data_IF_695323079063
#
_entry.id   IF_695323079063
#
_cell.length_a   1.000
_cell.length_b   1.000
_cell.length_c   1.000
_cell.angle_alpha   90.00
_cell.angle_beta   90.00
_cell.angle_gamma   90.00
#
_symmetry.space_group_name_H-M   'P 1'
#
loop_
_entity.id
_entity.type
_entity.pdbx_description
1 polymer ?
#
# COMPACT_ATOMS: atom_id res chain seq x y z
N UNK A 1 19.31 -19.90 -9.16
CA UNK A 1 18.39 -18.68 -9.29
C UNK A 1 17.54 -18.50 -10.65
N UNK A 2 15.86 -18.73 -10.24
CA UNK A 2 15.53 -17.97 -11.25
C UNK A 2 15.56 -16.29 -11.11
N UNK A 3 15.23 -15.99 -11.95
CA UNK A 3 15.57 -14.34 -12.59
C UNK A 3 14.24 -13.72 -11.25
N UNK A 4 13.69 -14.21 -11.66
CA UNK A 4 12.31 -14.17 -9.94
C UNK A 4 12.97 -13.76 -9.20
N UNK A 5 13.64 -14.47 -8.42
CA UNK A 5 14.35 -14.43 -7.34
C UNK A 5 15.41 -13.16 -6.95
N UNK A 6 16.64 -13.04 -8.27
CA UNK A 6 16.92 -12.05 -8.05
C UNK A 6 16.26 -10.92 -8.18
N UNK A 7 14.97 -10.76 -9.20
CA UNK A 7 14.13 -9.50 -9.39
C UNK A 7 13.90 -8.97 -7.75
N UNK A 8 12.97 -9.94 -7.35
CA UNK A 8 12.18 -9.72 -5.65
C UNK A 8 13.13 -9.34 -4.56
N UNK A 9 14.27 -10.54 -4.77
CA UNK A 9 15.51 -9.73 -3.62
C UNK A 9 15.80 -8.04 -3.68
N UNK A 10 16.36 -7.90 -4.92
CA UNK A 10 16.78 -6.23 -5.79
C UNK A 10 15.82 -5.50 -5.40
N UNK A 11 14.64 -6.16 -5.66
CA UNK A 11 13.15 -5.11 -5.51
C UNK A 11 13.02 -4.62 -3.73
N UNK A 12 12.95 -5.72 -3.02
CA UNK A 12 13.19 -5.78 -1.49
C UNK A 12 14.54 -4.98 -0.82
N UNK A 13 15.11 -5.07 -1.18
CA UNK A 13 16.74 -4.04 -1.09
C UNK A 13 16.60 -2.70 -1.53
N UNK A 14 16.09 -2.69 -2.39
CA UNK A 14 15.37 -1.11 -2.66
C UNK A 14 14.48 -0.38 -2.10
N UNK A 15 13.42 -1.19 -1.95
CA UNK A 15 12.36 -0.54 -0.86
C UNK A 15 13.05 -0.67 0.58
N UNK A 16 13.44 -1.55 1.35
CA UNK A 16 14.09 -1.48 2.61
C UNK A 16 15.61 0.00 2.45
N UNK A 17 15.98 0.28 1.32
CA UNK A 17 17.08 1.22 1.50
C UNK A 17 15.69 2.81 1.45
N UNK A 18 14.96 2.67 0.53
CA UNK A 18 14.19 3.91 0.51
C UNK A 18 13.47 4.33 1.54
N UNK A 19 13.29 2.78 2.33
CA UNK A 19 12.48 3.33 3.78
C UNK A 19 13.65 3.81 4.81
N UNK A 20 14.46 3.04 4.90
CA UNK A 20 15.82 3.66 5.81
C UNK A 20 16.01 5.00 5.95
N UNK A 21 16.46 5.77 4.32
CA UNK A 21 16.41 7.19 4.10
C UNK A 21 14.68 7.75 4.03
N UNK A 22 13.74 7.97 4.21
CA UNK A 22 12.73 8.43 4.45
C UNK A 22 12.43 8.05 6.12
N UNK A 23 12.42 7.26 6.79
CA UNK A 23 13.13 6.95 8.38
C UNK A 23 13.47 7.64 8.82
N UNK A 24 14.96 8.08 7.82
CA UNK A 24 15.56 9.59 8.55
C UNK A 24 16.59 8.53 9.17
N UNK A 25 17.30 7.41 8.87
CA UNK A 25 18.56 6.40 9.27
C UNK A 25 19.77 7.41 9.44
N UNK A 26 19.89 8.38 8.58
CA UNK A 26 20.43 9.07 8.51
C UNK A 26 20.43 10.61 8.46
N UNK A 27 19.24 11.29 9.17
CA UNK A 27 18.81 12.28 9.25
C UNK A 27 19.63 13.26 10.50
N UNK A 28 20.52 13.79 10.39
CA UNK A 28 20.71 14.79 11.76
C UNK A 28 19.81 15.83 11.38
N UNK A 29 18.63 16.59 12.02
CA UNK A 29 17.65 17.47 12.62
C UNK A 29 16.27 17.28 12.65
N UNK A 30 15.92 17.52 13.95
CA UNK A 30 14.72 17.96 14.26
C UNK A 30 13.67 18.91 13.52
N UNK A 31 14.11 19.35 12.29
CA UNK A 31 13.37 20.29 11.66
C UNK A 31 11.91 19.94 11.52
N UNK A 32 10.98 20.60 11.64
CA UNK A 32 9.32 20.29 10.84
C UNK A 32 9.44 20.72 9.42
N UNK A 33 8.89 19.26 8.71
CA UNK A 33 8.54 19.25 7.05
C UNK A 33 7.66 20.35 6.57
N UNK A 34 7.93 21.09 5.99
CA UNK A 34 7.16 22.22 5.33
C UNK A 34 6.22 21.44 4.13
N UNK A 35 4.66 21.95 4.47
CA UNK A 35 3.91 21.75 3.53
C UNK A 35 4.54 21.86 1.90
N UNK A 36 5.54 22.27 1.32
CA UNK A 36 5.88 22.58 0.36
C UNK A 36 6.82 21.23 0.09
N UNK A 37 7.66 20.98 0.89
CA UNK A 37 8.55 19.94 0.77
C UNK A 37 7.54 18.68 1.09
N UNK A 38 6.62 18.26 1.54
CA UNK A 38 5.93 17.25 2.05
C UNK A 38 5.09 17.08 0.50
N UNK A 39 4.52 18.45 -0.04
CA UNK A 39 4.06 18.10 -1.29
C UNK A 39 4.78 17.36 -2.29
N UNK A 40 6.62 18.37 -2.97
CA UNK A 40 7.31 17.69 -3.43
C UNK A 40 7.42 16.19 -3.15
N UNK A 41 8.01 15.80 -2.15
CA UNK A 41 8.17 14.47 -1.82
C UNK A 41 6.86 13.89 -2.33
N UNK A 42 5.53 14.12 -1.96
CA UNK A 42 4.40 12.82 -2.48
C UNK A 42 4.54 13.23 -3.93
N UNK A 43 5.17 14.10 -4.91
CA UNK A 43 5.26 14.03 -6.00
C UNK A 43 6.23 13.31 -6.72
N UNK A 44 7.44 13.23 -5.88
CA UNK A 44 8.20 12.32 -6.36
C UNK A 44 7.71 10.89 -6.15
N UNK A 45 7.14 10.39 -5.02
CA UNK A 45 6.75 9.26 -5.26
C UNK A 45 5.51 8.66 -5.68
N UNK A 46 4.66 9.59 -6.19
CA UNK A 46 3.24 9.25 -7.23
C UNK A 46 4.15 9.31 -9.16
N UNK A 47 5.20 9.61 -8.82
CA UNK A 47 5.83 10.16 -10.31
C UNK A 47 6.44 8.72 -10.28
N UNK A 48 7.71 8.20 -9.11
CA UNK A 48 8.10 6.97 -9.19
C UNK A 48 7.50 5.83 -9.00
N UNK A 49 6.01 5.46 -8.63
CA UNK A 49 4.69 4.97 -8.96
C UNK A 49 4.38 4.81 -10.23
N UNK A 50 3.86 5.41 -11.26
CA UNK A 50 3.78 5.93 -12.12
C UNK A 50 4.55 5.65 -13.34
N UNK A 51 6.32 5.94 -13.23
CA UNK A 51 7.09 5.35 -14.03
C UNK A 51 7.22 3.74 -14.06
N UNK A 52 7.13 3.36 -12.56
CA UNK A 52 6.82 1.74 -12.59
C UNK A 52 5.89 1.46 -13.21
N UNK A 53 4.52 2.01 -13.18
CA UNK A 53 3.36 1.83 -13.67
C UNK A 53 3.59 1.27 -15.42
N UNK A 54 4.56 2.31 -15.96
CA UNK A 54 4.77 2.52 -17.06
C UNK A 54 6.07 1.29 -17.28
N UNK A 55 6.89 1.05 -16.42
CA UNK A 55 7.86 -0.16 -16.90
C UNK A 55 6.86 -1.03 -16.78
N UNK A 56 6.23 -1.61 -15.99
CA UNK A 56 5.27 -2.82 -15.80
C UNK A 56 4.67 -3.21 -17.86
N UNK A 57 3.90 -1.69 -18.01
CA UNK A 57 3.14 -2.01 -19.07
C UNK A 57 3.82 -2.48 -20.65
N UNK A 58 5.16 -1.52 -20.37
CA UNK A 58 6.34 -2.15 -21.16
C UNK A 58 7.60 -3.44 -21.19
N UNK A 59 7.94 -3.99 -19.88
CA UNK A 59 8.18 -4.93 -19.48
C UNK A 59 7.85 -5.83 -18.56
N UNK A 60 6.31 -6.18 -18.39
CA UNK A 60 5.67 -6.81 -17.16
C UNK A 60 5.84 -8.64 -17.60
N UNK A 61 6.02 -8.91 -19.11
CA UNK A 61 6.73 -10.47 -19.27
C UNK A 61 8.08 -10.56 -18.80
N UNK A 62 8.66 -9.62 -18.95
CA UNK A 62 10.05 -10.31 -18.22
C UNK A 62 9.94 -10.63 -16.92
N UNK A 63 8.98 -10.10 -16.01
CA UNK A 63 8.70 -10.52 -14.64
C UNK A 63 8.61 -12.78 -14.56
N UNK A 64 7.97 -12.96 -15.38
CA UNK A 64 7.63 -14.34 -15.40
C UNK A 64 8.09 -15.34 -16.30
N UNK A 65 9.08 -14.65 -17.32
CA UNK A 65 9.74 -15.34 -18.66
C UNK A 65 9.08 -16.01 -19.38
N UNK A 66 7.89 -15.03 -19.72
CA UNK A 66 6.93 -15.47 -21.06
C UNK A 66 7.13 -15.56 -22.27
N UNK A 67 7.86 -16.20 -22.46
CA UNK A 67 8.41 -17.01 -23.65
C UNK A 67 7.30 -17.91 -24.63
N UNK A 68 6.47 -18.15 -24.42
CA UNK A 68 5.55 -19.20 -25.07
C UNK A 68 3.78 -18.77 -24.72
N UNK A 69 3.28 -19.11 -25.50
CA UNK A 69 1.26 -19.14 -24.80
C UNK A 69 1.29 -19.86 -24.00
N UNK A 70 1.79 -21.84 -24.15
CA UNK A 70 1.40 -22.15 -23.25
C UNK A 70 2.00 -21.67 -22.01
N UNK A 71 2.46 -21.13 -21.84
CA UNK A 71 3.31 -20.40 -20.45
C UNK A 71 3.05 -19.57 -20.14
N UNK A 72 2.12 -18.37 -20.91
CA UNK A 72 0.98 -17.40 -20.65
C UNK A 72 -0.17 -17.99 -19.92
N UNK A 73 -0.35 -18.79 -20.55
CA UNK A 73 -1.74 -19.40 -20.64
C UNK A 73 -1.73 -20.64 -19.09
N UNK A 74 -0.83 -21.44 -18.53
CA UNK A 74 0.05 -21.87 -17.26
C UNK A 74 -0.13 -20.33 -16.11
N UNK A 75 0.19 -19.85 -16.30
CA UNK A 75 0.86 -18.43 -15.60
C UNK A 75 -1.33 -17.56 -15.09
N UNK A 76 -1.67 -17.49 -15.90
CA UNK A 76 -2.79 -17.01 -16.12
C UNK A 76 -4.04 -17.81 -15.45
N UNK A 77 -3.63 -19.08 -15.20
CA UNK A 77 -4.81 -20.17 -14.74
C UNK A 77 -3.97 -20.48 -13.24
N UNK A 78 -2.67 -20.19 -12.94
CA UNK A 78 -1.90 -20.21 -11.75
C UNK A 78 -2.14 -19.30 -10.68
N UNK A 79 -2.40 -17.80 -11.37
CA UNK A 79 -2.63 -17.11 -10.76
C UNK A 79 -4.42 -16.21 -10.51
N UNK A 80 -4.56 -17.35 -11.24
CA UNK A 80 -6.44 -16.50 -10.97
C UNK A 80 -6.81 -15.59 -12.01
N UNK A 81 -5.70 -15.52 -13.00
CA UNK A 81 -6.35 -14.51 -13.66
C UNK A 81 -7.77 -14.61 -14.64
N UNK A 82 -8.42 -13.98 -14.64
CA UNK A 82 -9.68 -13.87 -15.56
C UNK A 82 -9.74 -13.14 -16.90
N UNK A 83 -8.37 -13.30 -17.26
CA UNK A 83 -8.38 -12.94 -18.71
C UNK A 83 -8.63 -14.19 -19.98
N UNK A 84 -9.40 -13.62 -21.14
CA UNK A 84 -9.52 -14.69 -22.11
C UNK A 84 -8.38 -14.13 -23.10
N UNK A 85 -7.92 -15.29 -23.23
CA UNK A 85 -6.64 -15.49 -23.99
C UNK A 85 -6.50 -16.10 -25.29
N UNK A 86 -6.29 -15.53 -26.62
CA UNK A 86 -6.34 -16.00 -28.13
C UNK A 86 -5.53 -16.95 -28.25
N UNK A 87 -5.43 -18.04 -28.61
CA UNK A 87 -4.37 -18.98 -28.78
C UNK A 87 -3.64 -18.31 -30.72
N UNK A 88 -4.63 -17.75 -31.28
CA UNK A 88 -4.55 -17.54 -32.44
C UNK A 88 -3.90 -16.03 -32.38
N UNK A 89 -3.60 -15.17 -31.23
CA UNK A 89 -2.95 -13.89 -31.20
C UNK A 89 -2.24 -13.49 -29.76
N UNK A 90 -1.09 -14.45 -30.19
CA UNK A 90 -0.21 -14.62 -28.46
C UNK A 90 0.42 -12.96 -28.25
N UNK A 91 0.18 -11.90 -29.47
CA UNK A 91 0.95 -10.63 -28.94
C UNK A 91 -0.28 -9.38 -28.49
N UNK A 92 -1.23 -9.95 -28.72
CA UNK A 92 -2.55 -9.23 -28.32
C UNK A 92 -2.91 -9.97 -26.26
N UNK A 93 -2.65 -11.22 -26.49
CA UNK A 93 -2.98 -11.78 -25.29
C UNK A 93 -1.58 -11.75 -24.79
N UNK A 94 -0.47 -11.02 -24.47
CA UNK A 94 0.59 -10.31 -23.60
C UNK A 94 0.43 -9.03 -23.35
N UNK A 95 0.18 -8.65 -24.31
CA UNK A 95 -0.63 -6.85 -23.82
C UNK A 95 -1.75 -7.38 -23.09
N UNK A 96 -2.93 -7.74 -23.11
CA UNK A 96 -3.55 -8.27 -22.44
C UNK A 96 -2.91 -8.55 -20.51
N UNK A 97 -2.11 -9.66 -20.85
CA UNK A 97 -1.50 -9.87 -19.30
C UNK A 97 -0.52 -8.71 -18.76
N UNK A 98 0.29 -7.69 -19.47
CA UNK A 98 0.70 -6.64 -18.97
C UNK A 98 -0.31 -5.56 -18.64
N UNK A 99 -0.72 -5.31 -19.39
CA UNK A 99 -2.00 -4.10 -18.63
C UNK A 99 -2.52 -4.16 -17.77
N UNK A 100 -2.99 -5.86 -17.34
CA UNK A 100 -3.66 -6.78 -16.10
C UNK A 100 -2.40 -6.87 -14.92
N UNK A 101 -1.00 -7.11 -15.15
CA UNK A 101 -0.01 -6.41 -14.21
C UNK A 101 -0.32 -5.26 -13.50
N UNK A 102 -0.09 -4.35 -14.34
CA UNK A 102 0.02 -2.84 -14.14
C UNK A 102 -1.28 -1.93 -13.73
N UNK A 103 -2.86 -2.77 -13.97
CA UNK A 103 -3.65 -2.39 -13.15
C UNK A 103 -3.60 -3.02 -11.83
N UNK A 104 -3.13 -4.47 -11.69
CA UNK A 104 -2.90 -4.86 -10.25
C UNK A 104 -1.60 -4.12 -9.64
N UNK A 105 -0.88 -3.13 -9.98
CA UNK A 105 0.45 -3.00 -9.57
C UNK A 105 -0.75 -1.11 -8.64
N UNK A 106 -1.09 -0.71 -10.26
CA UNK A 106 -1.83 0.62 -9.49
C UNK A 106 -3.28 0.70 -8.68
N UNK A 107 -4.14 -0.60 -8.71
CA UNK A 107 -4.80 -0.43 -7.74
C UNK A 107 -4.30 -0.76 -6.58
N UNK A 108 -3.34 -2.11 -6.33
CA UNK A 108 -2.58 -1.85 -5.13
C UNK A 108 -1.99 -0.62 -3.95
N UNK A 109 -1.18 0.00 -5.17
CA UNK A 109 -0.69 1.14 -4.90
C UNK A 109 -1.28 2.30 -4.54
N UNK A 110 -2.88 2.46 -4.55
CA UNK A 110 -4.29 3.47 -4.71
C UNK A 110 -4.67 3.00 -3.13
N UNK A 111 -4.77 1.58 -2.84
CA UNK A 111 -5.42 0.74 -1.97
C UNK A 111 -4.57 1.26 -0.52
N UNK A 112 -3.07 0.72 -0.67
CA UNK A 112 -1.79 1.12 0.34
C UNK A 112 -1.73 3.01 0.26
N UNK A 113 -2.13 3.57 -0.27
CA UNK A 113 -1.66 5.12 -0.01
C UNK A 113 -3.27 5.29 0.44
N UNK A 114 -4.52 4.99 0.00
CA UNK A 114 -5.76 5.23 0.95
C UNK A 114 -5.14 4.96 2.56
N UNK A 115 -4.74 3.74 2.24
CA UNK A 115 -5.08 3.04 4.04
C UNK A 115 -3.69 3.98 4.87
N UNK A 116 -2.53 4.33 4.13
CA UNK A 116 -1.90 5.43 4.58
C UNK A 116 -2.05 6.79 5.27
N UNK A 117 -3.21 7.16 4.35
CA UNK A 117 -4.07 8.37 4.97
C UNK A 117 -4.79 8.07 6.36
N UNK A 118 -5.46 7.20 5.97
CA UNK A 118 -6.12 6.78 7.29
C UNK A 118 -5.52 7.03 8.22
N UNK A 119 -4.09 6.16 8.28
CA UNK A 119 -3.71 6.03 9.43
C UNK A 119 -2.82 6.98 10.02
N UNK A 120 -2.83 8.03 9.09
CA UNK A 120 -2.47 9.58 9.61
C UNK A 120 -3.78 10.40 9.90
N UNK A 121 -4.39 10.16 9.62
CA UNK A 121 -6.04 11.25 10.17
C UNK A 121 -5.87 10.80 11.63
N UNK A 122 -5.61 9.55 12.25
CA UNK A 122 -5.90 8.69 13.51
C UNK A 122 -5.25 9.08 14.22
N UNK A 123 -3.71 9.58 14.02
CA UNK A 123 -2.85 10.22 14.49
C UNK A 123 -2.97 11.62 14.98
N UNK A 124 -3.06 12.19 14.06
CA UNK A 124 -3.84 13.56 14.17
C UNK A 124 -4.86 13.92 15.25
N UNK A 125 -5.82 12.72 15.33
CA UNK A 125 -7.35 13.16 16.14
C UNK A 125 -6.72 12.46 17.44
N UNK A 126 -5.49 11.39 17.64
CA UNK A 126 -5.06 11.35 18.96
C UNK A 126 -3.98 12.35 19.27
N UNK A 127 -3.22 13.11 18.51
CA UNK A 127 -2.18 14.37 19.30
C UNK A 127 -3.58 15.32 19.41
N UNK A 128 -4.23 15.55 18.96
CA UNK A 128 -5.26 16.83 19.23
C UNK A 128 -6.32 16.13 20.40
N UNK A 129 -6.59 14.86 20.55
CA UNK A 129 -7.07 14.56 21.82
C UNK A 129 -6.45 15.01 22.94
N UNK A 130 -4.97 14.44 22.84
CA UNK A 130 -4.16 14.55 24.07
C UNK A 130 -3.25 15.88 24.03
N UNK A 131 -3.84 17.01 23.30
CA UNK A 131 -2.86 18.49 23.23
C UNK A 131 -1.56 17.91 23.29
N UNK A 132 -0.71 17.34 22.74
CA UNK A 132 0.97 16.68 22.66
C UNK A 132 1.86 18.02 22.35
N UNK A 133 2.51 18.29 22.93
CA UNK A 133 3.27 19.22 22.68
C UNK A 133 4.30 18.80 21.32
N UNK A 134 4.36 19.85 20.50
CA UNK A 134 5.01 19.78 19.22
C UNK A 134 6.27 19.04 19.08
N UNK A 135 7.00 19.27 20.05
CA UNK A 135 8.35 18.91 20.20
C UNK A 135 8.52 17.30 20.59
N UNK A 136 7.00 16.43 20.64
CA UNK A 136 7.39 15.14 20.79
C UNK A 136 6.75 14.09 19.87
N UNK A 137 6.11 15.13 19.33
CA UNK A 137 5.56 14.40 17.90
C UNK A 137 6.37 13.37 17.12
N UNK A 138 7.63 13.60 16.64
CA UNK A 138 8.46 12.68 16.26
C UNK A 138 8.61 11.20 16.99
N UNK A 139 8.54 11.38 18.44
CA UNK A 139 8.87 10.55 19.17
C UNK A 139 7.42 9.64 19.28
N UNK A 140 6.33 10.28 19.53
CA UNK A 140 5.10 9.69 19.69
C UNK A 140 4.71 9.03 18.61
N UNK A 141 5.17 9.69 17.37
CA UNK A 141 4.48 9.45 16.04
C UNK A 141 5.30 8.01 15.66
N UNK A 142 6.53 7.71 15.89
CA UNK A 142 7.75 6.62 15.80
C UNK A 142 6.95 5.43 16.22
N UNK A 143 6.64 5.08 17.87
CA UNK A 143 6.00 4.26 18.24
C UNK A 143 4.86 3.97 18.04
N UNK A 144 4.17 5.25 17.73
CA UNK A 144 2.96 5.04 17.57
C UNK A 144 2.64 4.18 16.00
N UNK A 145 3.43 4.73 15.18
CA UNK A 145 3.26 3.82 13.80
C UNK A 145 4.19 2.06 13.92
N UNK A 146 5.23 2.38 14.87
CA UNK A 146 5.58 0.82 14.67
C UNK A 146 4.84 -0.10 16.31
N UNK A 147 4.02 0.58 16.84
CA UNK A 147 3.00 -0.52 17.69
C UNK A 147 1.82 -0.47 16.94
N UNK A 148 1.14 0.54 16.14
CA UNK A 148 0.24 0.11 14.93
C UNK A 148 0.41 -0.89 13.87
N UNK A 149 2.23 -0.92 13.71
CA UNK A 149 2.32 -2.09 12.56
C UNK A 149 2.24 -3.46 13.38
N UNK A 150 2.69 -3.61 14.17
CA UNK A 150 2.48 -4.69 15.10
C UNK A 150 1.26 -4.97 15.65
N UNK A 151 0.45 -4.26 15.96
CA UNK A 151 -1.22 -4.54 16.42
C UNK A 151 -1.39 -4.91 14.74
N UNK A 152 -1.25 -4.33 13.86
CA UNK A 152 -1.88 -4.77 12.30
C UNK A 152 -1.56 -6.04 12.30
N UNK A 153 -0.24 -6.22 12.38
CA UNK A 153 0.25 -7.82 12.35
C UNK A 153 -0.88 -8.71 13.35
N UNK A 154 -0.95 -8.72 14.52
CA UNK A 154 -1.58 -9.48 15.60
C UNK A 154 -2.73 -9.62 14.83
N UNK A 155 -3.59 -8.39 14.44
CA UNK A 155 -5.10 -8.02 13.98
C UNK A 155 -5.33 -9.17 12.80
N UNK A 156 -4.74 -9.08 11.86
CA UNK A 156 -4.64 -9.85 10.47
C UNK A 156 -4.40 -11.36 11.00
N UNK A 157 -3.19 -11.49 11.40
CA UNK A 157 -3.06 -13.01 11.90
C UNK A 157 -4.42 -13.73 12.83
N UNK A 158 -5.30 -13.00 13.74
CA UNK A 158 -5.99 -13.49 14.96
C UNK A 158 -7.24 -13.14 14.29
N UNK A 159 -7.39 -12.51 13.32
CA UNK A 159 -8.83 -11.82 12.89
C UNK A 159 -8.77 -13.20 11.91
N UNK A 160 -7.91 -13.54 10.64
CA UNK A 160 -7.73 -14.69 9.82
C UNK A 160 -8.33 -15.89 10.28
N UNK A 161 -7.72 -16.39 11.85
CA UNK A 161 -7.65 -17.36 12.36
C UNK A 161 -9.40 -17.43 12.65
N UNK A 162 -10.03 -16.48 13.77
CA UNK A 162 -11.70 -15.93 13.24
C UNK A 162 -12.26 -16.49 12.94
N UNK A 163 -11.99 -15.49 11.28
CA UNK A 163 -13.00 -15.50 10.44
C UNK A 163 -13.18 -17.68 9.71
N UNK A 164 -11.99 -18.50 10.21
CA UNK A 164 -11.67 -19.14 9.52
C UNK A 164 -12.71 -20.35 10.62
N UNK A 165 -13.04 -19.79 11.57
CA UNK A 165 -13.97 -20.63 12.75
C UNK A 165 -15.44 -20.21 12.68
N UNK A 166 -15.37 -18.87 12.37
CA UNK A 166 -16.57 -18.20 12.17
C UNK A 166 -16.73 -17.21 11.29
N UNK A 167 -17.60 -17.78 10.23
CA UNK A 167 -17.61 -17.01 9.13
C UNK A 167 -18.54 -15.68 9.55
N UNK A 168 -19.65 -15.65 10.42
CA UNK A 168 -20.66 -14.87 10.50
C UNK A 168 -20.09 -13.56 11.19
N UNK A 169 -18.59 -13.55 11.64
CA UNK A 169 -17.92 -12.29 12.60
C UNK A 169 -17.51 -11.37 11.26
N UNK A 170 -17.95 -11.99 10.00
CA UNK A 170 -17.36 -11.01 8.85
C UNK A 170 -18.70 -9.52 8.76
N UNK A 171 -19.54 -10.13 9.17
CA UNK A 171 -20.91 -9.43 8.92
C UNK A 171 -21.06 -8.31 10.05
N UNK A 172 -20.28 -8.72 11.83
CA UNK A 172 -20.47 -7.83 12.42
C UNK A 172 -18.88 -7.01 12.45
N UNK A 173 -17.95 -7.42 11.45
CA UNK A 173 -16.83 -6.65 11.16
C UNK A 173 -17.14 -5.35 10.32
N UNK A 174 -17.94 -6.10 9.59
CA UNK A 174 -17.84 -4.90 8.68
C UNK A 174 -19.33 -3.79 8.87
N UNK A 175 -20.20 -3.89 9.94
CA UNK A 175 -21.34 -3.22 10.63
C UNK A 175 -20.65 -2.21 11.36
N UNK A 176 -19.15 -2.84 12.32
CA UNK A 176 -18.48 -1.89 13.14
C UNK A 176 -18.10 -1.00 12.17
N UNK A 177 -16.90 -1.33 11.08
CA UNK A 177 -16.56 -0.27 10.03
C UNK A 177 -17.34 0.59 9.64
N UNK A 178 -18.48 0.51 9.06
CA UNK A 178 -19.76 1.37 8.53
C UNK A 178 -19.43 2.13 9.53
N UNK A 179 -20.24 1.98 11.00
CA UNK A 179 -20.19 2.79 11.70
C UNK A 179 -19.05 3.55 12.70
N UNK A 180 -17.74 3.64 12.61
CA UNK A 180 -16.45 3.72 12.80
C UNK A 180 -16.65 4.66 11.90
N UNK A 181 -16.70 4.59 10.75
CA UNK A 181 -16.42 5.50 9.64
C UNK A 181 -17.26 6.49 9.44
N UNK A 182 -18.71 6.36 9.63
CA UNK A 182 -19.45 7.23 9.53
C UNK A 182 -19.21 8.04 10.83
N UNK A 183 -19.27 7.79 11.90
CA UNK A 183 -18.38 8.91 13.04
C UNK A 183 -17.57 9.57 12.81
N UNK A 184 -16.75 8.80 12.05
CA UNK A 184 -15.41 9.98 11.89
C UNK A 184 -16.00 11.31 10.99
N UNK A 185 -16.39 10.76 10.05
CA UNK A 185 -17.26 11.42 9.05
C UNK A 185 -18.19 12.98 9.59
N UNK A 186 -18.34 12.33 10.54
CA UNK A 186 -19.68 13.78 11.25
C UNK A 186 -18.63 14.65 12.32
N UNK A 187 -18.15 13.45 12.97
CA UNK A 187 -16.71 14.38 14.15
C UNK A 187 -15.88 15.25 13.53
N UNK A 188 -15.90 15.27 11.69
CA UNK A 188 -14.69 16.43 11.76
C UNK A 188 -15.52 17.29 11.41
N UNK A 189 -16.33 17.91 11.77
CA UNK A 189 -17.04 18.96 11.37
C UNK A 189 -16.95 20.20 12.48
N UNK A 190 -16.40 18.97 13.76
CA UNK A 190 -16.58 20.41 15.11
C UNK A 190 -15.20 20.81 15.66
N UNK A 191 -14.17 20.52 14.74
CA UNK A 191 -12.77 21.32 14.84
C UNK A 191 -12.35 22.08 14.35
N UNK A 192 -13.55 22.74 13.11
CA UNK A 192 -13.50 24.38 12.77
C UNK A 192 -14.47 25.60 13.27
N UNK A 193 -14.77 25.17 14.23
CA UNK A 193 -15.13 26.19 15.54
C UNK A 193 -14.94 26.25 17.00
N UNK A 194 -13.46 26.33 17.01
CA UNK A 194 -12.59 26.39 17.73
C UNK A 194 -11.21 28.01 17.26
N UNK A 195 -11.64 28.49 17.67
CA UNK A 195 -10.85 30.34 17.34
C UNK A 195 -9.56 29.94 18.16
#
# INVERSE_FOLDING_TARGET
MSNELIFIIGFIVFIALMLAIDLGVFAKKDQPVSIKQAGIMSAIWVTLALAFYALITQYGHLLHHIDSFAHLQQINTDHLHRLELNPADYTGSLKLYRQNLALEFITGYVVEYALSVDNIFVMVLIFSAFSVDPKYYHKVLFWGILGAVVMRFIFIFLGAALIDKFHWILYIFGIFLVYTGVMMFINRKQEDEID
#
